data_IF_311778257851
#
_entry.id   IF_311778257851
#
_cell.length_a   1.000
_cell.length_b   1.000
_cell.length_c   1.000
_cell.angle_alpha   90.00
_cell.angle_beta   90.00
_cell.angle_gamma   90.00
#
_symmetry.space_group_name_H-M   'P 1'
#
loop_
_entity.id
_entity.type
_entity.pdbx_description
1 polymer ?
#
# COMPACT_ATOMS: atom_id res chain seq x y z
N UNK A 1 4.17 -22.12 -84.84
CA UNK A 1 3.18 -22.29 -84.53
C UNK A 1 2.63 -22.70 -83.21
N UNK A 2 1.97 -21.31 -82.38
CA UNK A 2 0.72 -20.78 -82.84
C UNK A 2 -0.13 -21.80 -82.55
N UNK A 3 -0.94 -22.00 -81.32
CA UNK A 3 -2.64 -22.05 -80.70
C UNK A 3 -2.53 -23.15 -79.69
N UNK A 4 -3.04 -22.34 -78.31
CA UNK A 4 -3.90 -21.57 -77.38
C UNK A 4 -4.73 -22.84 -77.27
N UNK A 5 -4.92 -22.99 -75.71
CA UNK A 5 -6.59 -22.86 -75.22
C UNK A 5 -6.17 -23.34 -73.62
N UNK A 6 -6.13 -22.34 -72.52
CA UNK A 6 -6.88 -21.95 -71.84
C UNK A 6 -7.53 -23.35 -71.13
N UNK A 7 -8.17 -23.21 -69.98
CA UNK A 7 -8.89 -23.25 -68.71
C UNK A 7 -8.21 -23.27 -67.40
N UNK A 8 -8.16 -22.18 -66.85
CA UNK A 8 -8.37 -22.01 -65.29
C UNK A 8 -8.43 -23.10 -64.39
N UNK A 9 -7.32 -23.27 -63.97
CA UNK A 9 -7.09 -24.34 -62.53
C UNK A 9 -7.66 -22.63 -61.69
N UNK A 10 -8.76 -22.44 -61.42
CA UNK A 10 -9.26 -21.55 -60.62
C UNK A 10 -11.23 -22.07 -60.43
N UNK A 11 -10.80 -23.60 -59.60
CA UNK A 11 -12.19 -23.81 -59.27
C UNK A 11 -11.95 -25.39 -58.67
N UNK A 12 -11.24 -25.41 -57.08
CA UNK A 12 -11.27 -26.47 -56.07
C UNK A 12 -11.06 -25.38 -55.01
N UNK A 13 -11.38 -23.98 -55.27
CA UNK A 13 -11.56 -23.25 -53.78
C UNK A 13 -13.42 -23.60 -53.81
N UNK A 14 -14.10 -23.53 -52.06
CA UNK A 14 -15.23 -23.65 -52.18
C UNK A 14 -16.11 -25.09 -52.33
N UNK A 15 -15.94 -26.23 -51.37
CA UNK A 15 -16.63 -26.94 -50.64
C UNK A 15 -16.41 -27.72 -49.39
N UNK A 16 -16.52 -27.64 -48.43
CA UNK A 16 -16.19 -29.36 -47.40
C UNK A 16 -15.10 -28.77 -46.53
N UNK A 17 -14.83 -27.72 -45.45
CA UNK A 17 -14.12 -27.79 -44.76
C UNK A 17 -14.65 -26.88 -43.89
N UNK A 18 -15.32 -26.53 -43.27
CA UNK A 18 -15.96 -25.60 -42.09
C UNK A 18 -15.18 -26.43 -41.24
N UNK A 19 -13.76 -26.27 -41.30
CA UNK A 19 -12.73 -25.67 -39.91
C UNK A 19 -13.10 -25.76 -38.67
N UNK A 20 -13.86 -25.60 -38.37
CA UNK A 20 -14.58 -25.04 -37.13
C UNK A 20 -13.29 -23.46 -36.64
N UNK A 21 -13.46 -22.69 -36.99
CA UNK A 21 -12.86 -21.47 -36.74
C UNK A 21 -13.46 -21.61 -34.88
N UNK A 22 -12.51 -22.08 -34.22
CA UNK A 22 -13.31 -22.09 -32.83
C UNK A 22 -13.53 -20.71 -32.82
N UNK A 23 -14.92 -20.42 -32.69
CA UNK A 23 -15.24 -19.00 -32.14
C UNK A 23 -14.31 -19.22 -30.69
N UNK A 24 -13.80 -18.78 -30.37
CA UNK A 24 -12.74 -17.76 -29.10
C UNK A 24 -13.96 -16.99 -29.14
N UNK A 25 -15.23 -17.23 -29.14
CA UNK A 25 -15.74 -16.23 -27.69
C UNK A 25 -14.78 -16.25 -26.80
N UNK A 26 -14.24 -14.64 -26.36
CA UNK A 26 -13.64 -14.96 -24.94
C UNK A 26 -14.03 -15.47 -23.85
N UNK A 27 -13.96 -16.54 -23.87
CA UNK A 27 -14.16 -17.39 -22.72
C UNK A 27 -12.77 -17.46 -21.64
N UNK A 28 -11.87 -16.38 -21.34
CA UNK A 28 -11.03 -16.53 -20.64
C UNK A 28 -10.55 -14.51 -20.47
N UNK A 29 -11.91 -14.16 -19.98
CA UNK A 29 -11.16 -12.78 -19.80
C UNK A 29 -11.02 -13.17 -18.68
N UNK A 30 -9.54 -13.28 -17.49
CA UNK A 30 -9.06 -12.04 -17.19
C UNK A 30 -9.46 -11.80 -15.68
N UNK A 31 -8.94 -12.16 -14.12
CA UNK A 31 -8.93 -12.15 -13.18
C UNK A 31 -9.76 -11.50 -12.16
N UNK A 32 -11.16 -12.09 -11.90
CA UNK A 32 -12.20 -11.35 -10.96
C UNK A 32 -11.57 -10.03 -10.05
N UNK A 33 -10.68 -11.02 -9.39
CA UNK A 33 -9.94 -10.14 -8.32
C UNK A 33 -8.49 -10.27 -8.52
N UNK A 34 -7.66 -8.91 -8.25
CA UNK A 34 -6.22 -8.82 -7.66
C UNK A 34 -6.47 -8.10 -6.48
N UNK A 35 -5.47 -8.45 -5.33
CA UNK A 35 -5.76 -8.04 -4.30
C UNK A 35 -3.39 -8.01 -3.34
N UNK A 36 -3.52 -6.48 -3.49
CA UNK A 36 -2.37 -6.45 -3.13
C UNK A 36 -1.84 -5.81 -1.83
N UNK A 37 -0.27 -6.10 -1.06
CA UNK A 37 -0.19 -5.29 0.25
C UNK A 37 0.87 -5.22 -0.19
N UNK A 38 1.57 -4.00 0.39
CA UNK A 38 2.83 -3.27 0.14
C UNK A 38 3.43 -2.81 1.47
N UNK A 39 4.19 -3.38 2.23
CA UNK A 39 5.09 -2.52 3.31
C UNK A 39 6.40 -2.58 2.84
N UNK A 40 6.78 -1.27 3.36
CA UNK A 40 8.01 -0.22 2.86
C UNK A 40 8.70 0.25 3.96
N UNK A 41 9.99 0.41 3.90
CA UNK A 41 10.65 1.44 4.48
C UNK A 41 11.29 2.36 3.71
N UNK A 42 11.28 4.07 4.17
CA UNK A 42 11.50 4.90 3.68
C UNK A 42 12.79 5.36 4.28
N UNK A 43 13.81 5.84 3.73
CA UNK A 43 15.20 5.57 3.61
C UNK A 43 15.85 7.28 3.02
N UNK A 44 15.18 8.10 2.68
CA UNK A 44 15.69 9.28 2.00
C UNK A 44 14.47 10.30 2.09
N UNK A 45 14.92 11.16 1.98
CA UNK A 45 13.73 12.13 1.97
C UNK A 45 14.36 13.45 0.79
N UNK A 46 14.24 13.26 -0.46
CA UNK A 46 15.40 14.06 -1.21
C UNK A 46 16.41 13.32 -1.70
N UNK A 47 17.44 14.18 -0.99
CA UNK A 47 19.17 13.48 -1.28
C UNK A 47 19.27 13.66 0.68
N UNK A 48 17.95 13.78 1.55
CA UNK A 48 18.34 13.66 3.10
C UNK A 48 18.10 11.92 3.48
N UNK A 49 18.64 11.63 4.78
CA UNK A 49 18.52 10.31 5.62
C UNK A 49 17.20 10.96 5.92
N UNK A 50 16.53 9.84 5.98
CA UNK A 50 14.72 9.51 6.50
C UNK A 50 14.37 8.29 7.14
N UNK A 51 13.54 8.74 8.14
CA UNK A 51 13.15 7.18 8.58
C UNK A 51 12.00 6.82 8.81
N UNK A 52 10.99 5.67 7.66
CA UNK A 52 9.81 5.80 8.40
C UNK A 52 9.30 4.88 7.43
N UNK A 53 8.25 4.56 7.59
CA UNK A 53 7.63 3.08 6.34
C UNK A 53 6.23 3.78 5.46
N UNK A 54 6.23 2.83 4.97
CA UNK A 54 5.02 2.69 3.71
C UNK A 54 4.47 1.55 4.10
N UNK A 55 3.20 2.02 4.21
CA UNK A 55 1.71 0.63 3.98
C UNK A 55 0.67 0.86 2.51
N UNK A 56 0.55 -0.09 1.84
CA UNK A 56 0.11 0.35 0.77
C UNK A 56 -0.84 -1.55 0.81
N UNK A 57 -2.29 -1.13 1.05
CA UNK A 57 -3.11 -1.77 0.09
C UNK A 57 -4.33 -1.52 -0.82
N UNK A 58 -4.28 -2.34 -1.60
CA UNK A 58 -5.05 -2.45 -2.62
C UNK A 58 -5.60 -3.48 -3.22
N UNK A 59 -7.07 -3.30 -3.85
CA UNK A 59 -7.90 -3.96 -4.43
C UNK A 59 -8.20 -3.72 -6.18
N UNK A 60 -8.30 -4.46 -6.59
CA UNK A 60 -8.80 -4.05 -8.09
C UNK A 60 -9.81 -5.51 -8.66
N UNK A 61 -11.15 -5.41 -8.77
CA UNK A 61 -12.34 -5.96 -9.39
C UNK A 61 -12.88 -5.72 -10.94
N UNK A 62 -12.56 -6.64 -11.15
CA UNK A 62 -13.38 -6.40 -12.33
C UNK A 62 -14.54 -7.31 -12.30
N UNK A 63 -15.85 -6.59 -11.93
CA UNK A 63 -16.87 -8.37 -11.72
C UNK A 63 -17.92 -7.44 -13.07
N UNK A 64 -18.18 -8.36 -14.37
CA UNK A 64 -19.13 -8.15 -15.38
C UNK A 64 -18.72 -7.26 -16.31
N UNK A 65 -17.53 -6.46 -16.12
CA UNK A 65 -16.86 -5.83 -16.71
C UNK A 65 -17.31 -4.57 -16.39
N UNK A 66 -17.23 -4.09 -15.70
CA UNK A 66 -16.92 -3.05 -14.32
C UNK A 66 -15.63 -3.53 -13.08
N UNK A 67 -14.42 -2.70 -13.50
CA UNK A 67 -13.84 -2.18 -12.90
C UNK A 67 -14.26 -1.66 -11.69
N UNK A 68 -13.62 -2.51 -10.01
CA UNK A 68 -13.65 -1.11 -9.21
C UNK A 68 -12.45 -1.23 -8.80
N UNK A 69 -11.81 -0.25 -8.50
CA UNK A 69 -10.83 0.04 -7.86
C UNK A 69 -10.44 0.28 -6.67
N UNK A 70 -9.59 0.07 -5.91
CA UNK A 70 -9.15 0.82 -4.46
C UNK A 70 -8.23 0.18 -4.30
N UNK A 71 -7.37 1.84 -3.36
CA UNK A 71 -6.13 1.69 -2.97
C UNK A 71 -6.34 2.52 -1.16
N UNK A 72 -5.42 2.04 -0.68
CA UNK A 72 -4.97 2.83 0.47
C UNK A 72 -3.52 3.26 1.19
N UNK A 73 -3.47 4.12 0.78
CA UNK A 73 -1.68 4.37 1.02
C UNK A 73 -1.85 5.38 2.32
N UNK A 74 -0.82 4.59 3.22
CA UNK A 74 -0.44 5.51 4.14
C UNK A 74 1.32 5.42 4.22
N UNK A 75 1.97 6.38 4.48
CA UNK A 75 3.31 6.53 4.99
C UNK A 75 4.03 7.59 6.31
N UNK A 76 4.80 7.26 6.73
CA UNK A 76 5.32 8.17 7.98
C UNK A 76 6.23 8.04 7.68
N UNK A 77 7.29 9.42 7.99
CA UNK A 77 8.50 9.43 7.62
C UNK A 77 8.75 10.68 8.86
N UNK A 78 10.21 10.58 9.37
CA UNK A 78 10.64 11.77 10.13
C UNK A 78 12.59 11.69 9.29
N UNK A 79 12.89 12.79 9.90
CA UNK A 79 14.37 13.38 9.44
C UNK A 79 15.13 13.08 11.30
N UNK A 80 14.16 12.79 12.26
CA UNK A 80 15.07 12.28 13.60
C UNK A 80 15.53 10.89 13.63
N UNK A 81 16.47 10.71 13.75
CA UNK A 81 16.70 9.00 14.55
C UNK A 81 16.07 8.73 15.71
N UNK A 82 14.52 8.05 15.12
CA UNK A 82 13.58 7.78 16.14
C UNK A 82 12.79 6.69 15.65
N UNK A 83 12.30 5.68 16.71
CA UNK A 83 11.43 4.43 16.45
C UNK A 83 10.61 4.25 16.08
N UNK A 84 10.14 4.06 14.71
CA UNK A 84 9.18 4.22 13.66
C UNK A 84 8.12 3.19 13.81
N UNK A 85 8.61 2.21 13.92
CA UNK A 85 8.23 1.10 13.73
C UNK A 85 8.84 -0.11 13.41
N UNK A 86 9.04 -1.38 14.45
CA UNK A 86 9.92 -2.25 14.21
C UNK A 86 9.18 -3.75 13.87
N UNK A 87 10.51 -3.67 12.42
CA UNK A 87 9.90 -5.35 12.35
C UNK A 87 11.29 -5.92 12.51
N UNK A 88 11.96 -5.24 12.70
CA UNK A 88 14.03 -5.62 12.88
C UNK A 88 15.16 -4.96 13.16
N UNK A 89 14.84 -3.42 13.03
CA UNK A 89 15.97 -2.47 12.70
C UNK A 89 15.97 -2.29 14.39
N UNK A 90 17.23 -2.56 14.75
CA UNK A 90 17.22 -2.39 16.40
C UNK A 90 18.00 -0.64 16.62
N UNK A 91 16.35 0.46 16.41
CA UNK A 91 16.18 1.44 16.85
C UNK A 91 16.56 1.80 18.22
N UNK A 92 16.81 2.76 18.67
CA UNK A 92 17.09 3.05 19.90
C UNK A 92 15.93 2.59 20.73
N UNK A 93 16.16 1.90 22.52
CA UNK A 93 15.23 1.78 23.28
C UNK A 93 14.20 3.48 23.51
N UNK A 94 13.28 3.38 23.84
CA UNK A 94 12.44 4.04 23.63
C UNK A 94 12.57 4.84 25.12
N UNK A 95 12.45 6.54 24.42
CA UNK A 95 13.17 7.25 25.64
C UNK A 95 12.36 6.99 27.27
N UNK A 96 13.43 6.64 27.92
CA UNK A 96 12.96 6.23 29.49
C UNK A 96 12.16 7.54 29.80
N UNK A 97 12.19 9.05 29.36
CA UNK A 97 11.71 10.16 29.82
C UNK A 97 10.67 11.11 29.49
N UNK A 98 10.29 11.72 29.74
CA UNK A 98 9.31 12.80 28.43
C UNK A 98 10.00 12.55 27.21
N UNK A 99 9.08 13.24 26.12
CA UNK A 99 10.00 13.23 25.11
C UNK A 99 8.86 13.73 24.01
N UNK A 100 9.62 14.30 22.96
CA UNK A 100 8.80 14.96 21.98
C UNK A 100 9.52 14.68 21.02
N UNK A 101 8.58 14.04 19.88
CA UNK A 101 8.26 13.90 18.26
C UNK A 101 7.59 14.81 17.16
N UNK A 102 8.55 15.11 16.01
CA UNK A 102 8.37 15.44 15.20
C UNK A 102 8.02 14.78 13.90
N UNK A 103 7.40 14.26 13.08
CA UNK A 103 7.25 12.84 12.12
C UNK A 103 5.89 13.80 10.47
N UNK A 104 6.08 13.24 9.77
CA UNK A 104 5.45 13.63 8.61
C UNK A 104 4.32 12.61 8.52
N UNK A 105 3.13 12.43 7.96
CA UNK A 105 2.10 11.81 7.44
C UNK A 105 1.49 11.94 6.38
N UNK A 106 1.63 10.84 5.65
CA UNK A 106 1.38 11.06 4.23
C UNK A 106 -0.23 9.89 3.97
N UNK A 107 -1.10 10.62 3.48
CA UNK A 107 -2.46 9.61 3.34
C UNK A 107 -2.69 9.98 2.06
N UNK A 108 -3.51 8.88 0.87
CA UNK A 108 -4.12 9.04 -0.31
C UNK A 108 -5.38 8.98 0.14
N UNK A 109 -5.70 10.08 -0.59
CA UNK A 109 -7.23 10.73 0.24
C UNK A 109 -7.86 9.96 -1.21
N UNK A 110 -7.79 9.86 -2.31
CA UNK A 110 -8.40 9.88 -3.61
C UNK A 110 -7.48 8.92 -4.64
N UNK A 111 -7.73 8.28 -5.17
CA UNK A 111 -6.87 7.18 -6.33
C UNK A 111 -7.69 7.80 -7.17
N UNK A 112 -6.87 7.92 -8.39
CA UNK A 112 -7.37 8.12 -9.84
C UNK A 112 -6.19 6.86 -10.83
N UNK A 113 -5.75 6.31 -10.17
CA UNK A 113 -5.52 4.91 -11.58
C UNK A 113 -4.29 4.24 -10.20
N UNK A 114 -4.75 3.18 -10.61
CA UNK A 114 -3.79 1.97 -9.96
C UNK A 114 -3.76 1.08 -11.12
N UNK A 115 -1.88 0.18 -11.37
CA UNK A 115 -1.93 0.01 -12.33
C UNK A 115 -0.71 -1.37 -11.68
N UNK A 116 -1.37 -2.48 -11.95
CA UNK A 116 0.14 -3.79 -11.91
C UNK A 116 0.92 -3.90 -12.92
N UNK A 117 0.51 -3.68 -14.23
CA UNK A 117 1.05 -4.13 -15.58
C UNK A 117 1.96 -2.82 -16.33
N UNK A 118 1.71 -1.57 -15.91
CA UNK A 118 2.56 -0.82 -16.49
C UNK A 118 4.25 -0.62 -16.36
N UNK A 119 4.88 -0.89 -17.26
CA UNK A 119 6.24 -1.44 -18.14
C UNK A 119 6.84 -0.81 -17.05
N UNK A 120 8.22 -1.30 -16.18
CA UNK A 120 9.25 -0.84 -15.13
C UNK A 120 8.31 -0.73 -13.90
N UNK A 121 7.07 -1.07 -13.34
CA UNK A 121 6.41 -1.03 -12.35
C UNK A 121 5.81 -2.35 -11.79
N UNK A 122 6.09 -2.98 -10.23
CA UNK A 122 4.59 -4.44 -10.43
C UNK A 122 3.60 -3.25 -9.35
N UNK A 123 3.94 -2.02 -9.01
CA UNK A 123 2.51 -1.21 -8.49
C UNK A 123 2.70 0.23 -8.89
N UNK A 124 1.33 0.64 -10.00
CA UNK A 124 1.60 1.93 -9.21
C UNK A 124 0.79 2.47 -9.32
N UNK A 125 0.37 3.89 -7.89
CA UNK A 125 -0.63 4.20 -8.00
C UNK A 125 -0.75 5.79 -7.79
N UNK A 126 -1.65 6.43 -8.45
CA UNK A 126 -1.34 7.89 -8.27
C UNK A 126 -2.71 8.49 -8.00
N UNK A 127 -3.30 9.13 -7.29
CA UNK A 127 -4.23 10.14 -7.11
C UNK A 127 -3.58 11.30 -6.12
N UNK A 128 -4.66 12.28 -5.16
CA UNK A 128 -4.77 13.07 -4.13
C UNK A 128 -4.12 12.86 -3.09
N UNK A 129 -3.47 13.36 -2.67
CA UNK A 129 -2.42 12.94 -0.73
C UNK A 129 -2.66 14.30 0.03
N UNK A 130 -3.28 14.25 1.43
CA UNK A 130 -2.74 14.91 2.26
C UNK A 130 -1.52 14.77 2.76
N UNK A 131 -0.68 15.77 3.30
CA UNK A 131 0.78 15.17 4.35
C UNK A 131 0.23 16.51 5.44
N UNK A 132 0.72 15.90 6.84
CA UNK A 132 0.37 16.35 7.75
C UNK A 132 1.42 16.42 8.33
N UNK A 133 2.10 17.30 9.30
CA UNK A 133 3.42 17.36 10.08
C UNK A 133 3.02 17.14 11.50
N UNK A 134 2.95 15.97 12.32
CA UNK A 134 2.37 15.74 13.45
C UNK A 134 3.79 15.99 14.85
N UNK A 135 3.33 17.22 15.59
CA UNK A 135 4.62 17.10 16.55
C UNK A 135 3.32 16.25 18.13
N UNK A 136 4.48 15.27 18.20
CA UNK A 136 3.69 14.68 19.95
C UNK A 136 4.46 14.38 20.73
N UNK A 137 3.98 15.14 21.79
CA UNK A 137 4.61 15.07 22.93
C UNK A 137 3.98 13.96 24.05
N UNK A 138 5.16 13.27 24.66
CA UNK A 138 4.49 11.96 25.69
C UNK A 138 5.41 12.69 27.06
N UNK A 139 4.56 12.71 27.72
CA UNK A 139 5.30 12.53 29.68
C UNK A 139 4.65 11.42 29.76
N UNK A 140 5.71 10.82 30.81
CA UNK A 140 5.94 9.53 31.28
C UNK A 140 5.79 9.39 33.12
N UNK A 141 5.36 8.94 33.55
CA UNK A 141 5.61 8.66 34.82
C UNK A 141 6.69 7.84 35.33
N UNK A 142 7.07 7.83 36.85
CA UNK A 142 8.25 7.26 37.22
C UNK A 142 8.66 6.08 37.15
N UNK A 143 7.62 5.02 36.02
CA UNK A 143 7.93 3.81 36.02
C UNK A 143 7.90 3.69 34.10
N UNK A 144 7.84 5.25 33.40
CA UNK A 144 7.63 5.10 31.97
C UNK A 144 6.37 4.63 31.26
N UNK A 145 5.38 4.58 31.94
CA UNK A 145 3.91 4.71 31.74
C UNK A 145 3.48 6.00 30.89
N UNK A 146 2.94 5.84 29.85
CA UNK A 146 2.29 6.98 29.62
C UNK A 146 1.37 8.17 30.49
N UNK A 147 1.82 9.07 30.99
CA UNK A 147 0.44 9.91 31.33
C UNK A 147 -0.34 11.27 30.69
N UNK A 148 0.33 11.29 29.87
CA UNK A 148 -0.26 12.61 29.00
C UNK A 148 0.42 12.23 27.17
N UNK A 149 -0.37 12.33 26.40
CA UNK A 149 -0.15 12.76 25.37
C UNK A 149 -0.73 14.01 24.54
N UNK A 150 -0.34 14.86 24.29
CA UNK A 150 -0.49 15.91 23.79
C UNK A 150 -0.19 15.88 22.12
N UNK A 151 -0.45 16.28 21.23
CA UNK A 151 -0.47 16.50 19.55
C UNK A 151 -0.88 17.66 19.29
N UNK A 152 -0.06 18.39 17.83
CA UNK A 152 -0.50 19.02 17.28
C UNK A 152 -0.05 18.99 15.73
N UNK A 153 -1.24 19.06 14.67
CA UNK A 153 -1.16 18.42 13.94
C UNK A 153 -1.31 19.60 12.82
N UNK A 154 -0.24 19.98 11.59
CA UNK A 154 -0.30 21.04 11.24
C UNK A 154 -0.23 20.44 9.86
N UNK A 155 -1.34 21.08 8.64
CA UNK A 155 -1.21 20.61 6.98
C UNK A 155 -0.49 20.99 6.20
N UNK A 156 0.49 20.52 6.19
CA UNK A 156 1.64 21.12 5.22
C UNK A 156 1.11 20.65 3.39
N UNK A 157 0.34 20.05 2.88
CA UNK A 157 -0.27 19.67 1.94
C UNK A 157 -1.45 19.10 2.01
N UNK A 158 -2.44 19.56 0.96
CA UNK A 158 -3.72 19.02 1.15
C UNK A 158 -4.19 19.18 -0.37
N UNK A 159 -4.81 17.52 -0.55
CA UNK A 159 -5.34 17.66 -2.00
C UNK A 159 -4.44 18.38 -3.13
N UNK A 160 -2.87 17.59 -2.53
CA UNK A 160 -2.27 17.17 -3.52
C UNK A 160 -2.09 16.39 -4.57
N UNK A 161 -1.64 16.16 -5.92
CA UNK A 161 -1.30 15.39 -7.14
C UNK A 161 -0.16 14.59 -6.42
N UNK A 162 -0.40 13.32 -6.99
CA UNK A 162 1.19 12.60 -5.81
C UNK A 162 0.90 11.08 -6.89
N UNK A 163 1.99 10.10 -6.96
CA UNK A 163 2.03 9.10 -6.94
C UNK A 163 3.08 7.97 -6.19
N UNK A 164 2.54 6.94 -5.89
CA UNK A 164 3.22 6.01 -5.19
C UNK A 164 3.82 4.40 -6.57
N UNK A 165 5.20 4.36 -6.26
CA UNK A 165 5.41 3.52 -6.96
C UNK A 165 6.37 2.36 -6.15
N UNK A 166 6.12 1.33 -6.71
CA UNK A 166 7.42 -0.03 -6.83
C UNK A 166 7.95 -0.68 -8.27
N UNK A 167 9.22 -0.25 -7.92
CA UNK A 167 9.58 -1.04 -9.13
C UNK A 167 9.56 -1.89 -9.27
N UNK A 168 9.64 -2.60 -10.75
CA UNK A 168 9.92 -4.04 -11.20
C UNK A 168 11.89 -4.21 -11.61
N UNK A 169 12.00 -4.73 -10.07
CA UNK A 169 13.74 -5.21 -10.80
C UNK A 169 13.88 -6.59 -10.31
N UNK A 170 14.32 -7.18 -11.41
CA UNK A 170 14.76 -8.49 -11.20
C UNK A 170 15.97 -9.04 -10.24
N UNK A 171 16.69 -8.13 -10.26
CA UNK A 171 18.10 -8.38 -9.64
C UNK A 171 18.19 -7.98 -7.65
N UNK A 172 17.09 -7.48 -7.03
CA UNK A 172 17.43 -7.03 -5.52
C UNK A 172 16.26 -7.70 -5.26
N UNK A 173 16.80 -8.71 -3.76
CA UNK A 173 15.87 -8.63 -2.56
C UNK A 173 14.66 -7.90 -1.85
N UNK A 174 15.14 -6.81 -2.15
CA UNK A 174 13.81 -5.39 -2.02
C UNK A 174 13.74 -5.01 -2.71
N UNK A 175 12.88 -4.53 -3.50
CA UNK A 175 11.87 -3.72 -4.70
C UNK A 175 12.33 -2.21 -4.12
N UNK A 176 12.36 -1.38 -4.87
CA UNK A 176 13.12 0.06 -4.89
C UNK A 176 11.39 0.47 -4.81
N UNK A 177 11.29 1.42 -3.73
CA UNK A 177 9.98 2.25 -3.79
C UNK A 177 10.41 3.94 -3.75
N UNK A 178 9.47 4.33 -4.80
CA UNK A 178 9.18 5.75 -4.25
C UNK A 178 7.95 6.19 -4.35
N UNK A 179 7.63 8.02 -3.74
CA UNK A 179 6.49 8.38 -3.26
C UNK A 179 7.19 9.77 -3.39
N UNK A 180 6.00 10.31 -4.79
CA UNK A 180 6.21 11.73 -5.02
C UNK A 180 4.77 12.62 -4.74
N UNK A 181 4.85 13.23 -4.44
CA UNK A 181 3.51 14.01 -3.76
C UNK A 181 3.88 15.69 -4.23
N UNK A 182 2.97 16.29 -4.84
CA UNK A 182 3.34 17.64 -5.05
C UNK A 182 3.56 18.62 -3.76
N UNK A 183 4.75 19.23 -3.84
CA UNK A 183 4.90 19.77 -2.68
C UNK A 183 6.09 19.61 -1.74
N UNK A 184 6.05 18.44 -1.69
CA UNK A 184 7.01 17.61 -0.73
C UNK A 184 7.85 16.93 -1.62
N UNK A 185 9.35 16.92 -1.42
CA UNK A 185 10.42 16.45 -1.75
C UNK A 185 10.03 14.58 -2.09
N UNK A 186 10.71 14.23 -3.22
CA UNK A 186 10.33 12.48 -3.06
C UNK A 186 10.97 12.04 -2.00
N UNK A 187 10.52 10.84 -1.66
CA UNK A 187 10.58 9.89 -0.59
C UNK A 187 11.06 8.66 -1.16
N UNK A 188 12.21 8.13 -0.88
CA UNK A 188 12.47 7.11 -1.30
C UNK A 188 12.97 5.76 -0.46
N UNK A 189 12.78 4.60 -0.85
CA UNK A 189 13.35 3.56 0.05
C UNK A 189 12.88 2.11 -0.73
N UNK A 190 12.87 1.09 0.28
CA UNK A 190 12.35 -0.01 -0.42
C UNK A 190 11.52 -1.39 0.25
N UNK A 191 10.98 -1.85 -0.86
CA UNK A 191 9.77 -2.42 -0.01
C UNK A 191 10.78 -3.81 0.93
N UNK A 192 9.94 -4.38 1.79
CA UNK A 192 10.35 -5.24 3.05
C UNK A 192 9.64 -6.61 2.60
N UNK A 193 7.85 -6.43 2.16
CA UNK A 193 7.10 -7.19 2.58
C UNK A 193 6.09 -6.88 1.23
N UNK A 194 6.14 -7.56 0.15
CA UNK A 194 4.90 -7.55 -0.76
C UNK A 194 4.47 -8.67 -1.02
N UNK A 195 3.13 -8.70 -1.90
CA UNK A 195 2.37 -9.39 -1.85
C UNK A 195 1.35 -9.70 -3.03
N UNK A 196 1.02 -10.07 -3.65
CA UNK A 196 -0.52 -10.09 -4.68
C UNK A 196 -1.19 -11.18 -4.51
N UNK A 197 -2.31 -11.07 -4.57
CA UNK A 197 -2.93 -12.35 -4.68
C UNK A 197 -4.04 -12.27 -5.44
N UNK A 198 -4.98 -13.63 -6.27
CA UNK A 198 -6.20 -13.23 -6.79
C UNK A 198 -7.20 -13.94 -6.15
N UNK A 199 -6.73 -13.67 -4.55
CA UNK A 199 -7.94 -14.05 -3.95
C UNK A 199 -7.69 -12.82 -2.63
N UNK A 200 -8.95 -12.36 -1.69
CA UNK A 200 -9.12 -11.57 -0.75
C UNK A 200 -7.91 -11.58 -0.09
N UNK A 201 -7.28 -10.41 0.49
CA UNK A 201 -6.50 -9.98 0.92
C UNK A 201 -7.18 -9.70 2.60
N UNK A 202 -7.23 -10.02 3.72
CA UNK A 202 -7.15 -9.40 4.61
C UNK A 202 -7.01 -8.38 5.64
N UNK A 203 -7.21 -7.57 5.02
CA UNK A 203 -5.91 -6.45 5.71
C UNK A 203 -5.96 -5.75 7.13
N UNK A 204 -7.34 -6.18 7.69
CA UNK A 204 -7.13 -6.28 9.42
C UNK A 204 -6.72 -7.60 9.77
N UNK A 205 -6.43 -8.39 9.72
CA UNK A 205 -5.77 -9.57 9.85
C UNK A 205 -4.46 -9.22 10.80
N UNK A 206 -4.10 -8.98 11.59
CA UNK A 206 -2.90 -8.50 12.38
C UNK A 206 -2.51 -9.33 13.12
N UNK A 207 -2.97 -11.11 13.08
CA UNK A 207 -1.71 -12.23 13.90
C UNK A 207 -1.69 -12.79 12.82
N UNK A 208 -2.28 -12.45 11.49
CA UNK A 208 -1.75 -13.34 10.35
C UNK A 208 -2.35 -14.76 10.36
N UNK A 209 -3.73 -15.27 11.34
CA UNK A 209 -4.25 -16.22 11.17
C UNK A 209 -5.48 -16.76 9.97
N UNK A 210 -5.29 -15.89 9.19
CA UNK A 210 -6.17 -16.00 7.49
C UNK A 210 -7.89 -15.16 7.56
N UNK A 211 -8.02 -14.79 8.96
CA UNK A 211 -9.08 -14.20 9.14
C UNK A 211 -9.37 -12.84 10.36
N UNK A 212 -10.55 -12.48 10.27
CA UNK A 212 -10.39 -10.99 10.93
C UNK A 212 -11.62 -10.87 12.47
N UNK A 213 -10.64 -11.33 13.67
CA UNK A 213 -11.28 -11.98 14.37
C UNK A 213 -11.18 -11.10 15.92
N UNK A 214 -11.84 -11.43 16.67
CA UNK A 214 -11.68 -10.89 18.13
C UNK A 214 -10.33 -11.09 18.87
N UNK A 215 -9.38 -11.47 18.35
CA UNK A 215 -7.89 -11.93 18.87
C UNK A 215 -7.46 -10.36 17.94
N UNK A 216 -7.31 -10.13 16.58
CA UNK A 216 -6.78 -8.96 16.16
C UNK A 216 -7.41 -7.67 16.93
N UNK A 217 -8.68 -7.06 17.28
CA UNK A 217 -9.12 -6.74 18.20
C UNK A 217 -8.34 -6.50 18.84
N UNK A 218 -8.41 -7.65 20.28
CA UNK A 218 -7.63 -7.75 21.42
C UNK A 218 -6.18 -7.19 21.14
N UNK A 219 -5.02 -7.89 20.07
CA UNK A 219 -3.79 -7.50 20.17
C UNK A 219 -3.60 -5.77 19.31
N UNK A 220 -4.46 -5.14 18.92
CA UNK A 220 -4.70 -3.73 18.43
C UNK A 220 -5.30 -3.17 20.13
N UNK A 221 -6.05 -3.81 20.56
CA UNK A 221 -6.26 -2.63 22.10
C UNK A 221 -5.40 -2.94 22.63
N UNK A 222 -4.03 -3.50 23.05
CA UNK A 222 -2.70 -3.75 23.49
C UNK A 222 -2.23 -2.83 23.38
N UNK A 223 -1.57 -2.04 22.14
CA UNK A 223 -1.20 -0.96 21.98
C UNK A 223 -2.18 0.17 21.43
N UNK A 224 -3.58 0.14 22.24
CA UNK A 224 -4.36 1.61 22.29
C UNK A 224 -3.63 2.87 23.19
N UNK A 225 -3.44 3.63 22.05
CA UNK A 225 -3.31 4.93 22.54
C UNK A 225 -1.66 5.39 22.21
N UNK A 226 -0.63 4.22 21.83
CA UNK A 226 0.78 3.91 21.00
C UNK A 226 0.42 5.03 20.29
N UNK A 227 1.72 5.83 20.28
CA UNK A 227 2.04 7.25 18.83
C UNK A 227 3.86 6.64 18.64
N UNK A 228 4.20 6.82 17.63
CA UNK A 228 5.29 6.85 16.86
C UNK A 228 6.85 7.07 18.42
N UNK A 229 7.67 6.74 18.79
CA UNK A 229 8.47 6.62 19.23
C UNK A 229 8.54 5.99 20.61
N UNK A 230 6.65 5.31 20.80
CA UNK A 230 6.47 4.53 22.30
C UNK A 230 6.61 3.07 21.67
N UNK A 231 6.87 1.76 22.88
CA UNK A 231 6.84 0.71 22.59
C UNK A 231 5.35 0.16 22.10
N UNK A 232 5.37 -0.36 21.17
CA UNK A 232 3.93 -1.09 20.64
C UNK A 232 3.22 -0.56 19.53
N UNK A 233 3.68 1.10 19.13
CA UNK A 233 3.46 1.57 18.06
C UNK A 233 3.93 0.45 16.86
N UNK A 234 3.28 0.30 16.01
CA UNK A 234 3.17 0.20 14.76
C UNK A 234 2.01 0.43 13.51
N UNK A 235 2.64 0.92 12.33
CA UNK A 235 1.85 1.34 10.80
C UNK A 235 0.67 0.31 11.13
N UNK A 236 1.18 -0.78 11.52
CA UNK A 236 0.64 -1.99 10.52
C UNK A 236 -1.08 -1.90 11.84
N UNK A 237 -0.98 -1.22 12.75
CA UNK A 237 -1.91 -1.19 13.77
C UNK A 237 -2.72 0.09 13.48
N UNK A 238 -2.24 1.37 13.39
CA UNK A 238 -2.70 2.71 12.50
C UNK A 238 -3.53 2.62 11.19
N UNK A 239 -4.41 1.88 11.63
CA UNK A 239 -5.33 1.81 10.33
C UNK A 239 -6.22 2.88 9.60
N UNK A 240 -5.85 4.31 10.03
CA UNK A 240 -6.11 5.66 9.53
C UNK A 240 -5.13 6.26 9.09
N UNK A 241 -4.02 5.65 9.72
CA UNK A 241 -2.95 6.52 9.05
C UNK A 241 -2.45 7.77 10.12
N UNK A 242 -2.67 8.07 11.22
CA UNK A 242 -3.07 9.00 11.87
C UNK A 242 -1.47 9.69 12.74
N UNK A 243 -0.65 8.22 12.80
CA UNK A 243 0.55 8.81 13.62
C UNK A 243 -0.46 8.48 15.22
N UNK A 244 -1.07 7.60 15.51
CA UNK A 244 -2.11 7.17 16.90
C UNK A 244 -2.96 5.42 16.61
N UNK A 245 -2.39 4.65 17.32
CA UNK A 245 -3.27 3.65 17.70
C UNK A 245 -4.61 3.94 18.56
N UNK A 246 -5.82 4.41 18.21
CA UNK A 246 -6.90 4.89 18.44
C UNK A 246 -7.98 4.40 18.56
N UNK A 247 -9.34 5.17 18.96
CA UNK A 247 -10.53 4.18 18.41
C UNK A 247 -10.68 3.94 16.94
N UNK A 248 -10.63 4.85 16.64
CA UNK A 248 -10.45 4.61 14.91
C UNK A 248 -10.09 3.49 14.37
N UNK A 249 -8.59 2.87 15.14
CA UNK A 249 -7.81 1.43 14.73
C UNK A 249 -9.17 0.60 15.20
N UNK A 250 -9.40 0.25 16.31
CA UNK A 250 -10.24 -0.27 17.41
C UNK A 250 -11.38 -0.30 16.46
N UNK A 251 -12.36 0.74 16.06
CA UNK A 251 -13.53 0.18 15.67
C UNK A 251 -13.58 -0.07 13.83
N UNK A 252 -12.18 0.49 13.49
CA UNK A 252 -11.73 -0.41 12.18
C UNK A 252 -11.81 -1.64 12.06
N UNK A 253 -11.64 -2.71 12.85
CA UNK A 253 -11.03 -3.96 13.20
C UNK A 253 -12.50 -4.46 13.77
N UNK A 254 -13.13 -4.07 14.52
CA UNK A 254 -14.23 -3.66 15.01
C UNK A 254 -15.45 -4.25 13.83
N UNK A 255 -15.27 -3.49 12.98
CA UNK A 255 -16.39 -3.33 11.84
C UNK A 255 -15.99 -4.60 10.49
N UNK A 256 -14.93 -5.16 10.54
CA UNK A 256 -14.66 -5.97 9.90
C UNK A 256 -14.51 -7.28 10.31
N UNK A 257 -14.94 -7.98 11.77
CA UNK A 257 -14.82 -9.47 12.35
C UNK A 257 -15.58 -9.73 11.80
N UNK A 258 -15.19 -11.23 11.18
CA UNK A 258 -16.33 -11.91 10.09
C UNK A 258 -17.27 -12.71 11.50
N UNK A 259 -18.40 -13.37 10.73
CA UNK A 259 -19.02 -13.67 11.65
C UNK A 259 -18.95 -15.12 11.61
#
# INVERSE_FOLDING_TARGET
MRKNTTLVLLAILTIGSFSIIPSLANADTQFDRTWARTRGVINRWEDNPAFGNLRADVFVTNNNGTVHEWARVFAMWTNENVEMDDPGITLPLPPKGNFTIQFYTARLTNSTEIRFDLPGYDLYIAGNWTVTNTTTTVTVDEFGHPVSITRTLEPVVTDAHGNFTVANTTTTMHKPLELAIDGIGTLKGFVYMGMIRHIEIKFFDVDGDGKVDIRDLVKTAKRYKAVPGMRGYSLDFDFNGEGMIDIGALTTIAANIEG
#
